data_IF_880964546730
#
_entry.id   IF_880964546730
#
_cell.length_a   1.000
_cell.length_b   1.000
_cell.length_c   1.000
_cell.angle_alpha   90.00
_cell.angle_beta   90.00
_cell.angle_gamma   90.00
#
_symmetry.space_group_name_H-M   'P 1'
#
loop_
_entity.id
_entity.type
_entity.pdbx_description
1 polymer ?
#
# COMPACT_ATOMS: atom_id res chain seq x y z
N UNK A 1 -55.69 -3.05 -23.34
CA UNK A 1 -55.07 -1.87 -24.49
C UNK A 1 -55.17 -0.91 -23.51
N UNK A 2 -53.94 -0.80 -22.76
CA UNK A 2 -53.54 0.72 -22.18
C UNK A 2 -52.38 1.17 -23.23
N UNK A 3 -52.10 2.46 -24.06
CA UNK A 3 -51.10 2.88 -24.86
C UNK A 3 -49.83 3.40 -23.91
N UNK A 4 -48.73 3.03 -24.56
CA UNK A 4 -47.03 3.11 -24.36
C UNK A 4 -46.83 4.72 -24.04
N UNK A 5 -46.40 5.01 -23.05
CA UNK A 5 -46.07 6.71 -23.13
C UNK A 5 -44.59 7.10 -24.24
N UNK A 6 -44.83 7.51 -24.87
CA UNK A 6 -43.53 7.73 -25.73
C UNK A 6 -42.13 8.63 -25.04
N UNK A 7 -41.12 7.94 -25.05
CA UNK A 7 -40.27 8.20 -23.96
C UNK A 7 -39.23 9.59 -25.27
N UNK A 8 -39.78 10.69 -24.81
CA UNK A 8 -39.01 11.74 -26.24
C UNK A 8 -37.55 11.36 -26.07
N UNK A 9 -36.71 11.01 -27.48
CA UNK A 9 -35.22 11.38 -27.26
C UNK A 9 -34.56 12.75 -26.55
N UNK A 10 -33.82 12.88 -25.82
CA UNK A 10 -33.35 13.75 -25.23
C UNK A 10 -32.01 13.37 -26.16
N UNK A 11 -32.00 14.23 -27.38
CA UNK A 11 -30.53 14.98 -28.26
C UNK A 11 -29.77 15.67 -27.18
N UNK A 12 -28.44 15.15 -26.74
CA UNK A 12 -27.63 15.60 -25.78
C UNK A 12 -26.44 16.02 -26.77
N UNK A 13 -26.40 16.94 -27.07
CA UNK A 13 -25.23 17.58 -28.13
C UNK A 13 -24.13 17.83 -27.59
N UNK A 14 -22.74 17.29 -27.87
CA UNK A 14 -21.58 17.15 -27.80
C UNK A 14 -21.02 17.88 -26.66
N UNK A 15 -20.86 17.64 -25.48
CA UNK A 15 -20.03 18.66 -24.71
C UNK A 15 -18.65 18.73 -24.80
N UNK A 16 -18.29 19.54 -25.56
CA UNK A 16 -16.29 19.33 -25.78
C UNK A 16 -16.03 20.39 -24.73
N UNK A 17 -15.67 19.01 -23.94
CA UNK A 17 -15.09 19.16 -22.53
C UNK A 17 -13.85 19.77 -22.61
N UNK A 18 -13.34 21.61 -22.43
CA UNK A 18 -12.35 21.93 -22.75
C UNK A 18 -11.29 21.36 -21.64
N UNK A 19 -10.04 20.71 -21.64
CA UNK A 19 -9.25 20.35 -20.74
C UNK A 19 -8.73 20.95 -20.09
N UNK A 20 -8.89 21.85 -18.91
CA UNK A 20 -8.51 23.07 -18.13
C UNK A 20 -7.22 22.38 -17.78
N UNK A 21 -6.26 23.40 -18.59
CA UNK A 21 -5.01 22.27 -18.03
C UNK A 21 -4.50 23.44 -16.49
N UNK A 22 -3.70 22.61 -15.69
CA UNK A 22 -3.89 22.55 -14.64
C UNK A 22 -2.78 23.42 -14.40
N UNK A 23 -2.75 24.84 -13.91
CA UNK A 23 -1.67 25.81 -13.49
C UNK A 23 -0.68 25.44 -12.58
N UNK A 24 -1.48 24.08 -12.03
CA UNK A 24 -0.44 23.53 -10.86
C UNK A 24 1.13 23.31 -11.36
N UNK A 25 2.25 23.85 -10.45
CA UNK A 25 3.73 23.95 -10.57
C UNK A 25 3.71 21.81 -10.84
N UNK A 26 4.17 21.26 -11.94
CA UNK A 26 4.02 20.00 -11.87
C UNK A 26 5.82 19.68 -10.87
N UNK A 27 6.34 20.67 -10.45
CA UNK A 27 7.26 20.60 -9.42
C UNK A 27 6.50 20.34 -7.83
N UNK A 28 5.34 20.78 -8.12
CA UNK A 28 4.81 20.42 -6.97
C UNK A 28 3.36 19.27 -6.95
N UNK A 29 3.51 18.47 -7.72
CA UNK A 29 3.19 17.23 -7.91
C UNK A 29 3.92 16.03 -7.33
N UNK A 30 2.93 15.85 -6.78
CA UNK A 30 3.97 14.44 -5.96
C UNK A 30 3.81 13.49 -7.25
N UNK A 31 5.21 13.14 -6.95
CA UNK A 31 5.75 12.19 -8.45
C UNK A 31 5.99 10.73 -7.51
N UNK A 32 5.21 9.77 -7.59
CA UNK A 32 5.56 8.15 -6.90
C UNK A 32 7.40 8.10 -7.29
N UNK A 33 7.65 7.65 -5.97
CA UNK A 33 9.08 7.55 -5.85
C UNK A 33 9.05 6.26 -6.91
N UNK A 34 10.11 5.97 -7.25
CA UNK A 34 10.45 4.61 -8.41
C UNK A 34 10.51 3.34 -6.86
N UNK A 35 9.96 2.44 -7.87
CA UNK A 35 9.61 1.25 -6.49
C UNK A 35 11.45 0.55 -5.78
N UNK A 36 12.27 0.94 -7.01
CA UNK A 36 13.52 0.69 -6.74
C UNK A 36 14.48 1.89 -6.00
N UNK A 37 13.85 2.79 -5.86
CA UNK A 37 14.74 3.62 -5.23
C UNK A 37 13.90 3.43 -3.45
N UNK A 38 12.43 2.44 -3.37
CA UNK A 38 11.81 2.14 -1.97
C UNK A 38 12.84 1.40 -1.71
N UNK A 39 13.03 0.40 -2.32
CA UNK A 39 13.50 -1.05 -2.05
C UNK A 39 15.03 -1.08 -1.45
N UNK A 40 15.72 0.24 -2.18
CA UNK A 40 16.76 0.60 -1.94
C UNK A 40 17.49 1.18 -0.75
N UNK A 41 16.23 1.60 -0.24
CA UNK A 41 16.32 2.91 0.80
C UNK A 41 15.86 1.95 1.98
N UNK A 42 14.84 1.06 1.91
CA UNK A 42 14.66 -0.27 2.99
C UNK A 42 15.68 -0.86 2.85
N UNK A 43 16.78 -0.90 2.09
CA UNK A 43 17.55 -1.93 2.36
C UNK A 43 18.69 -1.02 2.84
N UNK A 44 18.81 -0.35 2.37
CA UNK A 44 20.14 0.56 3.35
C UNK A 44 19.81 0.58 5.01
N UNK A 45 18.44 0.92 5.63
CA UNK A 45 17.85 1.08 6.93
C UNK A 45 18.36 -0.53 7.49
N UNK A 46 17.89 -1.33 6.94
CA UNK A 46 17.77 -2.24 7.67
C UNK A 46 18.97 -2.90 8.02
N UNK A 47 19.66 -2.45 6.42
CA UNK A 47 21.19 -2.86 7.16
C UNK A 47 21.92 -2.28 7.96
N UNK A 48 21.25 -1.18 8.91
CA UNK A 48 22.32 -0.79 9.85
C UNK A 48 21.21 -1.51 11.37
N UNK A 49 20.22 -2.34 11.10
CA UNK A 49 19.76 -3.16 12.26
C UNK A 49 20.60 -4.09 12.29
N UNK A 50 21.05 -4.43 14.02
CA UNK A 50 22.32 -5.62 14.44
C UNK A 50 21.35 -6.97 14.72
N UNK A 51 20.33 -6.91 15.20
CA UNK A 51 19.39 -8.06 15.19
C UNK A 51 19.24 -9.09 14.39
N UNK A 52 19.42 -10.08 14.02
CA UNK A 52 19.02 -11.25 12.71
C UNK A 52 17.14 -11.12 12.60
N UNK A 53 16.88 -10.50 11.81
CA UNK A 53 15.71 -10.45 11.00
C UNK A 53 15.45 -11.41 9.79
N UNK A 54 14.06 -11.89 9.70
CA UNK A 54 13.36 -12.79 8.44
C UNK A 54 12.57 -11.18 7.44
N UNK A 55 12.73 -10.80 6.02
CA UNK A 55 12.26 -10.30 5.48
C UNK A 55 11.55 -11.09 4.20
N UNK A 56 10.07 -11.41 4.19
CA UNK A 56 9.27 -11.75 3.57
C UNK A 56 8.32 -11.03 2.55
N UNK A 57 7.87 -11.23 1.69
CA UNK A 57 6.80 -11.08 1.05
C UNK A 57 5.80 -11.82 1.04
N UNK A 58 4.79 -11.56 2.10
CA UNK A 58 3.58 -12.81 2.61
C UNK A 58 2.75 -12.24 1.83
N UNK A 59 2.05 -13.01 1.29
CA UNK A 59 0.64 -13.65 0.43
C UNK A 59 -0.66 -13.43 1.06
N UNK A 60 -1.16 -12.37 0.85
CA UNK A 60 -2.71 -11.67 1.45
C UNK A 60 -3.82 -12.50 0.79
N UNK A 61 -3.35 -13.38 -0.65
CA UNK A 61 -4.23 -13.68 -1.39
C UNK A 61 -5.13 -12.39 -2.25
N UNK A 62 -5.56 -13.06 -3.29
CA UNK A 62 -6.76 -11.93 -4.20
C UNK A 62 -7.83 -11.87 -3.08
N UNK A 63 -8.00 -10.59 -3.62
CA UNK A 63 -9.47 -9.97 -3.75
C UNK A 63 -10.76 -11.16 -3.55
N UNK A 64 -11.40 -10.61 -2.98
CA UNK A 64 -12.52 -11.96 -2.52
C UNK A 64 -13.51 -11.72 -4.32
N UNK A 65 -13.83 -12.92 -4.77
CA UNK A 65 -14.49 -13.61 -6.27
C UNK A 65 -15.49 -12.07 -6.58
N UNK A 66 -15.63 -11.80 -7.49
CA UNK A 66 -16.89 -10.91 -7.90
C UNK A 66 -17.10 -9.88 -7.30
N UNK A 67 -15.88 -9.10 -6.05
CA UNK A 67 -15.43 -8.11 -5.27
C UNK A 67 -14.74 -6.95 -5.95
N UNK A 68 -15.53 -5.40 -6.05
CA UNK A 68 -14.87 -4.28 -6.42
C UNK A 68 -14.12 -3.82 -5.43
N UNK A 69 -13.20 -4.60 -4.73
CA UNK A 69 -12.28 -4.19 -3.77
C UNK A 69 -11.10 -3.18 -4.63
N UNK A 70 -11.75 -2.32 -5.03
CA UNK A 70 -10.89 -1.01 -5.94
C UNK A 70 -9.84 -0.91 -4.70
N UNK A 71 -8.49 -1.72 -4.37
CA UNK A 71 -7.42 -1.42 -3.63
C UNK A 71 -6.73 -0.17 -4.72
N UNK A 72 -6.47 0.56 -4.04
CA UNK A 72 -6.09 2.06 -5.07
C UNK A 72 -6.27 2.00 -5.79
N UNK A 73 -7.35 2.71 -6.95
CA UNK A 73 -8.01 2.59 -8.01
C UNK A 73 -7.58 1.58 -9.31
N UNK A 74 -7.36 0.36 -8.39
CA UNK A 74 -6.64 -1.08 -9.50
C UNK A 74 -7.73 -1.90 -8.89
N UNK A 75 -8.11 -2.63 -9.96
CA UNK A 75 -8.99 -4.17 -9.86
C UNK A 75 -8.17 -4.71 -10.46
N UNK A 76 -7.87 -6.15 -9.71
CA UNK A 76 -7.11 -7.25 -10.07
C UNK A 76 -7.40 -8.10 -9.15
N UNK A 77 -7.33 -9.43 -9.84
CA UNK A 77 -7.46 -11.01 -9.32
C UNK A 77 -6.15 -11.62 -9.02
N UNK A 78 -5.20 -11.09 -9.05
CA UNK A 78 -3.50 -11.15 -8.89
C UNK A 78 -3.62 -11.29 -7.16
N UNK A 79 -2.64 -12.18 -6.99
CA UNK A 79 -2.87 -12.56 -5.46
C UNK A 79 -1.67 -11.02 -4.83
N UNK A 80 -1.92 -10.84 -4.24
CA UNK A 80 -0.99 -9.56 -3.31
C UNK A 80 -0.22 -9.97 -1.83
N UNK A 81 0.96 -9.49 -1.81
CA UNK A 81 1.96 -9.60 -1.25
C UNK A 81 2.19 -8.56 -0.41
N UNK A 82 2.31 -8.70 1.31
CA UNK A 82 2.60 -7.37 2.24
C UNK A 82 4.52 -8.03 2.55
N UNK A 83 5.06 -6.85 2.29
CA UNK A 83 6.54 -6.51 2.90
C UNK A 83 6.33 -6.57 4.07
N UNK A 84 7.00 -7.57 5.32
CA UNK A 84 7.01 -7.59 6.58
C UNK A 84 8.39 -8.60 7.09
N UNK A 85 8.67 -7.78 7.71
CA UNK A 85 10.34 -8.11 8.79
C UNK A 85 9.96 -8.67 10.00
N UNK A 86 10.54 -9.89 10.44
CA UNK A 86 9.99 -10.65 11.62
C UNK A 86 11.23 -10.48 12.01
N UNK A 87 11.61 -10.17 13.53
CA UNK A 87 12.20 -10.44 14.36
C UNK A 87 12.36 -11.70 14.95
N UNK A 88 12.42 -12.67 15.60
CA UNK A 88 12.31 -13.53 16.67
C UNK A 88 12.96 -13.26 17.97
N UNK A 89 12.40 -13.55 19.26
CA UNK A 89 12.98 -13.13 19.88
C UNK A 89 12.69 -14.59 21.08
N UNK A 90 13.20 -14.54 22.51
CA UNK A 90 13.07 -15.72 22.82
C UNK A 90 11.68 -16.49 23.51
N UNK A 91 12.25 -17.98 23.78
CA UNK A 91 10.38 -18.39 23.60
C UNK A 91 9.69 -18.23 24.63
N UNK A 92 8.45 -18.07 24.37
CA UNK A 92 7.69 -16.55 25.34
C UNK A 92 7.72 -15.49 25.83
N UNK A 93 8.23 -14.80 24.73
CA UNK A 93 8.11 -13.56 24.33
C UNK A 93 7.14 -12.91 23.80
N UNK A 94 6.33 -12.11 24.08
CA UNK A 94 5.06 -11.57 23.87
C UNK A 94 5.34 -10.97 21.95
N UNK A 95 4.35 -10.98 21.34
CA UNK A 95 4.43 -10.38 20.10
C UNK A 95 3.86 -9.10 19.76
N UNK A 96 4.86 -8.26 19.32
CA UNK A 96 4.25 -6.73 19.47
C UNK A 96 4.28 -6.60 17.65
N UNK A 97 3.42 -6.37 17.13
CA UNK A 97 2.92 -6.04 15.57
C UNK A 97 3.03 -4.43 15.49
N UNK A 98 3.71 -4.30 14.67
CA UNK A 98 4.45 -2.91 13.90
C UNK A 98 3.68 -2.41 12.95
N UNK A 99 2.78 -1.38 12.77
CA UNK A 99 2.27 -0.79 11.41
C UNK A 99 2.58 0.57 11.45
N UNK A 100 3.04 1.17 10.16
CA UNK A 100 3.45 2.98 10.07
C UNK A 100 1.75 3.67 9.95
N UNK A 101 2.22 4.66 9.84
CA UNK A 101 1.48 5.58 9.34
C UNK A 101 1.48 5.98 8.19
N UNK A 102 0.60 7.00 7.52
CA UNK A 102 0.68 7.90 5.87
C UNK A 102 2.38 7.89 5.73
N UNK A 103 2.57 8.02 4.35
CA UNK A 103 3.60 8.21 3.37
C UNK A 103 4.90 7.74 3.89
N UNK A 104 4.92 6.44 4.67
CA UNK A 104 5.87 5.84 5.09
C UNK A 104 5.94 4.30 5.35
N UNK A 105 7.12 3.79 5.72
CA UNK A 105 7.21 1.83 5.60
C UNK A 105 8.01 1.57 6.73
N UNK A 106 7.32 0.34 6.83
CA UNK A 106 8.05 -0.62 8.17
C UNK A 106 9.58 0.00 8.44
N UNK A 107 10.41 0.36 7.25
CA UNK A 107 11.61 1.16 7.62
C UNK A 107 11.70 2.64 8.45
N UNK A 108 10.35 2.87 8.64
CA UNK A 108 10.89 3.74 9.70
C UNK A 108 11.07 3.89 11.10
N UNK A 109 10.89 2.33 11.06
CA UNK A 109 11.06 1.99 13.14
C UNK A 109 12.36 1.34 12.74
N UNK A 110 13.15 1.64 12.32
CA UNK A 110 14.65 0.74 12.10
C UNK A 110 15.28 1.37 13.46
N UNK A 111 15.46 2.17 13.63
CA UNK A 111 16.09 2.94 15.01
C UNK A 111 15.65 1.78 16.03
N UNK A 112 14.59 1.85 16.12
CA UNK A 112 13.57 0.93 17.43
C UNK A 112 13.65 -0.65 17.35
N UNK A 113 14.05 -1.24 15.79
CA UNK A 113 14.09 -2.82 16.03
C UNK A 113 15.02 -3.23 17.24
N UNK A 114 16.01 -2.86 17.18
CA UNK A 114 17.40 -3.71 17.76
C UNK A 114 16.28 -3.54 19.22
N UNK A 115 16.33 -2.69 19.66
CA UNK A 115 15.55 -2.34 21.09
C UNK A 115 15.09 -3.57 21.65
N UNK A 116 13.65 -3.45 20.80
CA UNK A 116 12.57 -3.90 20.86
C UNK A 116 11.93 -5.80 20.57
N UNK A 117 13.74 -6.50 19.83
CA UNK A 117 13.34 -7.42 19.23
C UNK A 117 13.94 -7.96 20.43
N UNK A 118 14.69 -7.58 21.56
CA UNK A 118 15.40 -7.65 22.77
C UNK A 118 14.21 -8.27 23.87
N UNK A 119 12.89 -8.21 23.63
CA UNK A 119 11.76 -8.13 24.68
C UNK A 119 10.82 -8.74 23.98
N UNK A 120 10.47 -8.43 22.32
CA UNK A 120 8.93 -8.80 21.83
C UNK A 120 9.60 -9.57 20.74
N UNK A 121 8.58 -10.45 20.26
CA UNK A 121 8.71 -11.02 18.84
C UNK A 121 8.21 -10.01 18.10
N UNK A 122 8.86 -9.38 17.23
CA UNK A 122 8.89 -8.40 16.27
C UNK A 122 8.02 -8.34 15.14
N UNK A 123 6.79 -7.93 14.72
CA UNK A 123 6.62 -8.22 13.33
C UNK A 123 6.06 -6.99 12.82
N UNK A 124 7.09 -6.05 11.90
CA UNK A 124 6.83 -4.73 10.90
C UNK A 124 6.16 -5.01 9.71
N UNK A 125 4.87 -4.47 9.55
CA UNK A 125 4.38 -4.35 7.89
C UNK A 125 4.15 -3.32 7.18
N UNK A 126 5.01 -3.94 6.20
CA UNK A 126 4.59 -2.81 5.26
C UNK A 126 2.79 -2.78 4.93
N UNK A 127 1.96 -1.41 4.67
CA UNK A 127 1.14 -1.33 4.39
C UNK A 127 0.65 -1.06 2.65
N UNK A 128 -0.38 -1.97 1.89
CA UNK A 128 -0.57 -1.49 0.55
C UNK A 128 -1.08 0.09 0.87
N UNK A 129 -0.15 0.08 -0.60
CA UNK A 129 -0.09 1.69 -1.38
C UNK A 129 0.71 2.45 -1.09
#
# INVERSE_FOLDING_TARGET
MAEEINKSEIRSSPSIIAKSRSLWPSVLRWIPTSTDHIIASEKRLLSLVKTPYVQELVNIGSGPPGSKVRWFRSSSNEPRFINTVTFDSNEGSPTLVMVHGYAASQGFFFKNFDYLANRFKVIAIDQLG
#
